data_IF_056805641898
#
_entry.id   IF_056805641898
#
_cell.length_a   1.000
_cell.length_b   1.000
_cell.length_c   1.000
_cell.angle_alpha   90.00
_cell.angle_beta   90.00
_cell.angle_gamma   90.00
#
_symmetry.space_group_name_H-M   'P 1'
#
loop_
_entity.id
_entity.type
_entity.pdbx_description
1 polymer ?
#
# COMPACT_ATOMS: atom_id res chain seq x y z
N UNK A 1 1.03 -6.48 36.65
CA UNK A 1 1.39 -5.16 36.53
C UNK A 1 0.56 -5.00 35.21
N UNK A 2 -0.41 -3.84 34.60
CA UNK A 2 -0.95 -3.63 33.76
C UNK A 2 -0.10 -2.79 33.11
N UNK A 3 0.05 -3.68 31.22
CA UNK A 3 0.61 -2.68 30.58
C UNK A 3 -0.03 -3.01 28.63
N UNK A 4 -0.70 -2.02 28.93
CA UNK A 4 -1.20 -2.02 27.34
C UNK A 4 -2.57 -0.34 27.55
N UNK A 5 -2.91 0.11 28.50
CA UNK A 5 -3.94 0.77 28.33
C UNK A 5 -3.24 2.47 27.36
N UNK A 6 -3.20 2.36 26.18
CA UNK A 6 -3.02 3.54 25.49
C UNK A 6 -3.82 4.26 25.79
N UNK A 7 -3.72 5.79 26.01
CA UNK A 7 -5.06 6.98 26.77
C UNK A 7 -6.09 6.80 25.44
N UNK A 8 -7.31 6.88 25.78
CA UNK A 8 -8.45 7.01 24.90
C UNK A 8 -7.94 8.25 23.80
N UNK A 9 -8.61 7.81 22.43
CA UNK A 9 -8.74 8.94 21.64
C UNK A 9 -9.28 10.46 22.20
N UNK A 10 -8.82 11.58 21.85
CA UNK A 10 -9.23 12.71 22.75
C UNK A 10 -10.29 13.09 21.78
N UNK A 11 -11.13 13.07 22.35
CA UNK A 11 -12.91 13.91 22.04
C UNK A 11 -13.01 15.49 21.24
N UNK A 12 -11.81 16.14 20.93
CA UNK A 12 -11.74 17.37 20.68
C UNK A 12 -10.73 17.54 19.31
N UNK A 13 -10.56 16.48 19.20
CA UNK A 13 -9.95 16.45 17.67
C UNK A 13 -11.45 16.43 16.54
N UNK A 14 -11.33 17.34 15.35
CA UNK A 14 -11.65 16.78 14.37
C UNK A 14 -11.73 15.30 13.95
N UNK A 15 -12.99 14.29 13.61
CA UNK A 15 -13.17 13.19 13.04
C UNK A 15 -13.05 13.10 11.19
N UNK A 16 -12.84 12.63 10.83
CA UNK A 16 -13.45 12.03 9.60
C UNK A 16 -14.36 10.50 9.40
N UNK A 17 -15.65 10.17 8.69
CA UNK A 17 -16.10 8.99 9.10
C UNK A 17 -15.18 8.38 7.68
N UNK A 18 -14.79 7.12 8.72
CA UNK A 18 -14.16 6.11 7.55
C UNK A 18 -14.82 4.98 7.27
N UNK A 19 -15.45 4.82 5.82
CA UNK A 19 -16.32 4.29 6.17
C UNK A 19 -15.88 2.77 5.49
N UNK A 20 -16.22 1.74 6.13
CA UNK A 20 -15.79 0.45 6.03
C UNK A 20 -16.68 -0.55 5.64
N UNK A 21 -16.60 -0.97 3.91
CA UNK A 21 -17.26 -1.85 3.17
C UNK A 21 -16.75 -3.21 3.58
N UNK A 22 -17.64 -4.43 3.33
CA UNK A 22 -17.17 -5.96 3.69
C UNK A 22 -16.68 -6.58 1.93
N UNK A 23 -16.08 -6.94 1.56
CA UNK A 23 -15.53 -7.70 0.73
C UNK A 23 -16.43 -8.65 0.27
N UNK A 24 -17.14 -9.48 1.30
CA UNK A 24 -17.94 -10.94 0.98
C UNK A 24 -19.13 -10.36 0.66
N UNK A 25 -19.42 -8.68 1.32
CA UNK A 25 -20.96 -9.07 0.78
C UNK A 25 -20.87 -7.99 -0.44
N UNK A 26 -20.07 -7.50 -0.60
CA UNK A 26 -19.58 -6.80 -1.99
C UNK A 26 -19.93 -8.13 -3.35
N UNK A 27 -19.08 -8.73 -2.75
CA UNK A 27 -18.71 -10.14 -3.70
C UNK A 27 -20.05 -11.18 -3.69
N UNK A 28 -21.13 -10.77 -2.82
CA UNK A 28 -22.25 -11.47 -2.94
C UNK A 28 -23.80 -10.40 -3.33
N UNK A 29 -23.28 -9.57 -4.16
CA UNK A 29 -23.70 -8.35 -4.26
C UNK A 29 -24.82 -7.86 -3.63
N UNK A 30 -24.46 -7.77 -2.26
CA UNK A 30 -25.76 -7.19 -0.97
C UNK A 30 -26.12 -6.40 -1.85
N UNK A 31 -27.54 -5.54 -1.68
CA UNK A 31 -28.28 -4.56 -2.26
C UNK A 31 -27.62 -3.00 -1.16
N UNK A 32 -27.54 -2.94 -0.29
CA UNK A 32 -27.13 -2.48 1.03
C UNK A 32 -25.69 -1.95 0.81
N UNK A 33 -25.03 -2.64 0.91
CA UNK A 33 -23.59 -3.07 0.61
C UNK A 33 -23.01 -2.33 -0.76
N UNK A 34 -23.49 -2.52 -1.54
CA UNK A 34 -23.79 -1.96 -3.03
C UNK A 34 -23.92 -0.84 -3.09
N UNK A 35 -24.67 0.01 -2.44
CA UNK A 35 -25.18 1.37 -2.62
C UNK A 35 -24.43 2.49 -1.55
N UNK A 36 -24.12 1.67 0.15
CA UNK A 36 -23.09 2.17 0.71
C UNK A 36 -22.10 2.15 -0.44
N UNK A 37 -21.23 1.49 -0.61
CA UNK A 37 -20.12 1.60 -2.15
C UNK A 37 -20.16 2.24 -3.08
N UNK A 38 -21.09 2.60 -3.82
CA UNK A 38 -21.23 3.71 -4.66
C UNK A 38 -21.51 5.26 -4.12
N UNK A 39 -22.10 5.04 -3.02
CA UNK A 39 -21.91 6.64 -2.41
C UNK A 39 -20.99 7.05 -1.64
N UNK A 40 -20.36 5.78 -1.20
CA UNK A 40 -18.46 6.39 -0.77
C UNK A 40 -17.63 6.93 -2.12
N UNK A 41 -17.98 6.20 -3.11
CA UNK A 41 -17.19 6.44 -4.34
C UNK A 41 -17.93 7.99 -4.87
N UNK A 42 -19.11 8.12 -4.56
CA UNK A 42 -19.61 9.79 -5.18
C UNK A 42 -19.32 11.05 -4.20
N UNK A 43 -18.81 10.85 -3.04
CA UNK A 43 -18.70 11.84 -1.95
C UNK A 43 -17.21 12.01 -0.99
N UNK A 44 -16.61 10.78 -1.22
CA UNK A 44 -15.31 10.90 -0.68
C UNK A 44 -14.61 10.16 -1.42
N UNK A 45 -14.35 9.61 -2.50
CA UNK A 45 -13.95 8.90 -3.40
C UNK A 45 -12.91 7.41 -2.98
N UNK A 46 -13.71 7.20 -1.27
CA UNK A 46 -12.23 6.59 -0.63
C UNK A 46 -13.18 5.88 0.48
N UNK A 47 -12.62 4.48 0.73
CA UNK A 47 -13.36 3.53 1.72
C UNK A 47 -12.53 2.67 2.22
N UNK A 48 -12.45 1.50 2.86
CA UNK A 48 -11.84 0.90 3.70
C UNK A 48 -12.66 -0.03 3.10
N UNK A 49 -11.88 -1.15 3.28
CA UNK A 49 -12.76 -2.13 2.35
C UNK A 49 -12.17 -3.56 3.41
N UNK A 50 -13.03 -4.02 4.19
CA UNK A 50 -12.70 -5.69 4.88
C UNK A 50 -12.43 -6.46 4.23
N UNK A 51 -11.24 -7.28 4.56
CA UNK A 51 -10.75 -8.11 3.16
C UNK A 51 -10.66 -9.19 4.83
N UNK A 52 -11.48 -9.44 5.47
CA UNK A 52 -11.25 -10.72 6.50
C UNK A 52 -11.99 -11.85 5.82
N UNK A 53 -11.26 -13.26 5.65
CA UNK A 53 -11.32 -14.49 5.41
C UNK A 53 -10.41 -14.16 3.74
N UNK A 54 -10.33 -13.51 3.10
CA UNK A 54 -9.90 -13.46 2.42
C UNK A 54 -7.65 -13.73 1.74
N UNK A 55 -7.72 -14.24 0.67
CA UNK A 55 -6.17 -14.71 0.88
C UNK A 55 -5.18 -13.97 0.39
N UNK A 56 -6.21 -12.54 0.12
CA UNK A 56 -4.80 -11.50 0.04
C UNK A 56 -4.60 -10.60 0.98
N UNK A 57 -5.17 -10.68 2.20
CA UNK A 57 -4.88 -10.20 3.52
C UNK A 57 -3.56 -11.07 4.00
N UNK A 58 -3.75 -12.41 4.11
CA UNK A 58 -2.59 -13.55 4.68
C UNK A 58 -1.88 -13.08 3.69
N UNK A 59 -1.25 -13.14 1.90
CA UNK A 59 -0.37 -12.44 1.11
C UNK A 59 0.13 -11.34 2.00
N UNK A 60 -0.73 -10.08 2.23
CA UNK A 60 0.10 -8.86 2.86
C UNK A 60 0.65 -9.37 3.83
N UNK A 61 0.51 -9.86 4.89
CA UNK A 61 0.70 -10.11 6.22
C UNK A 61 2.51 -10.78 5.56
N UNK A 62 2.52 -11.81 4.76
CA UNK A 62 3.45 -12.57 3.99
C UNK A 62 4.54 -11.72 3.66
N UNK A 63 4.29 -10.53 2.84
CA UNK A 63 4.62 -9.47 1.65
C UNK A 63 5.48 -8.70 3.32
N UNK A 64 4.36 -8.53 4.65
CA UNK A 64 5.05 -6.88 5.10
C UNK A 64 6.19 -7.92 5.62
N UNK A 65 6.59 -9.27 6.21
CA UNK A 65 7.85 -10.22 6.38
C UNK A 65 8.77 -10.01 5.33
N UNK A 66 8.86 -10.09 4.34
CA UNK A 66 9.34 -9.88 2.75
C UNK A 66 10.10 -8.73 2.87
N UNK A 67 9.09 -7.47 2.77
CA UNK A 67 9.71 -5.68 3.21
C UNK A 67 10.35 -5.72 4.77
N UNK A 68 9.91 -6.46 5.59
CA UNK A 68 10.85 -6.19 6.81
C UNK A 68 12.64 -6.25 6.06
N UNK A 69 12.93 -7.97 6.27
CA UNK A 69 13.75 -8.71 5.23
C UNK A 69 14.80 -7.79 4.17
N UNK A 70 13.70 -7.50 3.43
CA UNK A 70 14.56 -6.34 2.25
C UNK A 70 14.81 -5.35 2.70
N UNK A 71 14.54 -4.46 3.62
CA UNK A 71 15.05 -3.09 3.96
C UNK A 71 15.87 -3.17 5.38
N UNK A 72 16.11 -4.69 6.06
CA UNK A 72 17.19 -4.95 7.00
C UNK A 72 18.39 -5.39 5.99
N UNK A 73 17.85 -5.22 4.62
CA UNK A 73 19.72 -5.75 4.31
C UNK A 73 20.79 -4.42 3.78
N UNK A 74 21.82 -4.38 3.96
CA UNK A 74 23.00 -3.37 3.62
C UNK A 74 22.46 -2.49 2.78
N UNK A 75 22.52 -1.15 2.95
CA UNK A 75 21.87 0.03 2.09
C UNK A 75 23.05 -0.48 0.45
N UNK A 76 24.48 -0.90 0.66
CA UNK A 76 25.31 -1.00 -0.80
C UNK A 76 24.86 -2.77 -1.20
N UNK A 77 24.11 -3.04 -0.54
CA UNK A 77 23.59 -4.43 -1.44
C UNK A 77 21.70 -3.91 -2.31
N UNK A 78 21.15 -2.72 -1.26
CA UNK A 78 20.18 -2.73 -1.75
C UNK A 78 20.10 -1.36 -2.96
N UNK A 79 21.01 -0.62 -3.24
CA UNK A 79 21.86 -0.14 -4.13
C UNK A 79 22.02 -0.50 -5.47
N UNK A 80 21.94 -1.99 -5.88
CA UNK A 80 22.61 -2.46 -6.75
C UNK A 80 21.63 -2.65 -7.25
N UNK A 81 20.26 -2.16 -6.85
CA UNK A 81 18.91 -2.60 -7.21
C UNK A 81 18.14 -0.99 -7.75
N UNK A 82 19.01 0.00 -7.79
CA UNK A 82 18.47 1.23 -8.49
C UNK A 82 18.74 1.38 -9.44
N UNK A 83 17.61 1.68 -10.09
CA UNK A 83 17.56 1.25 -11.58
C UNK A 83 17.08 2.74 -12.50
N UNK A 84 17.19 3.77 -11.46
CA UNK A 84 16.66 5.24 -11.78
C UNK A 84 17.46 6.03 -13.40
N UNK A 85 18.99 5.46 -13.53
CA UNK A 85 19.76 5.58 -14.26
C UNK A 85 18.86 4.97 -15.61
N UNK A 86 18.11 3.85 -15.80
CA UNK A 86 17.76 3.34 -17.11
C UNK A 86 16.17 4.13 -17.28
N UNK A 87 15.64 4.99 -16.39
CA UNK A 87 14.64 5.80 -16.81
C UNK A 87 13.36 5.27 -16.16
N UNK A 88 13.26 4.23 -15.36
CA UNK A 88 12.24 3.32 -14.52
C UNK A 88 11.99 4.07 -13.48
N UNK A 89 10.45 3.67 -12.77
CA UNK A 89 10.57 3.47 -11.37
C UNK A 89 10.85 2.57 -10.40
N UNK A 90 10.65 1.27 -11.13
CA UNK A 90 10.79 0.03 -10.79
C UNK A 90 12.33 -0.55 -10.05
N UNK A 91 12.74 -1.21 -9.04
CA UNK A 91 13.32 -1.38 -8.08
C UNK A 91 14.32 -0.15 -6.92
N UNK A 92 14.90 -0.25 -6.02
CA UNK A 92 15.53 0.56 -5.14
C UNK A 92 15.24 1.84 -5.26
N UNK A 93 15.26 2.77 -3.85
CA UNK A 93 14.98 4.34 -4.24
C UNK A 93 15.20 4.56 -2.95
N UNK A 94 16.80 5.18 -2.74
CA UNK A 94 17.25 5.34 -1.24
C UNK A 94 16.63 6.65 -0.59
N UNK A 95 15.87 6.78 0.69
CA UNK A 95 16.02 7.98 1.67
C UNK A 95 15.77 9.06 1.03
N UNK A 96 15.35 10.54 0.48
CA UNK A 96 15.42 11.66 -0.10
C UNK A 96 15.73 11.56 -1.44
N UNK A 97 15.73 10.62 -2.35
CA UNK A 97 15.49 10.73 -3.84
C UNK A 97 14.51 11.50 -4.33
N UNK A 98 13.84 11.58 -3.59
CA UNK A 98 12.58 12.32 -4.18
C UNK A 98 11.91 13.04 -3.70
N UNK A 99 11.42 14.41 -4.23
CA UNK A 99 10.62 15.69 -3.43
C UNK A 99 8.85 15.28 -3.47
N UNK A 100 8.94 15.43 -2.08
CA UNK A 100 7.72 14.72 -1.55
C UNK A 100 6.41 15.88 -1.28
N UNK A 101 6.69 17.21 -1.32
CA UNK A 101 5.84 18.35 -1.19
C UNK A 101 6.15 19.54 -2.14
N UNK A 102 5.28 20.15 -2.55
CA UNK A 102 5.77 21.59 -3.34
C UNK A 102 6.42 22.44 -2.58
N UNK A 103 6.93 22.08 -1.39
CA UNK A 103 8.02 22.90 -0.86
C UNK A 103 9.58 22.64 -0.80
N UNK A 104 9.22 21.14 -2.02
CA UNK A 104 10.62 21.18 -2.44
C UNK A 104 11.04 19.72 -1.08
N UNK A 105 10.56 19.46 -0.14
CA UNK A 105 10.95 18.43 1.26
C UNK A 105 11.16 17.46 0.28
N UNK A 106 12.49 17.03 0.81
CA UNK A 106 13.13 15.64 0.33
C UNK A 106 12.11 14.01 1.06
N UNK A 107 12.01 13.74 0.10
CA UNK A 107 11.37 11.61 0.73
C UNK A 107 12.03 11.12 1.90
N UNK A 108 11.39 11.08 2.85
CA UNK A 108 12.28 10.58 4.05
C UNK A 108 12.09 8.65 4.29
N UNK A 109 11.18 8.47 3.28
CA UNK A 109 10.92 6.91 3.25
C UNK A 109 11.86 6.01 2.13
N UNK A 110 12.18 5.05 2.40
CA UNK A 110 12.63 4.15 1.36
C UNK A 110 11.61 3.72 0.90
N UNK A 111 11.98 3.29 -0.33
CA UNK A 111 11.31 2.35 -1.63
C UNK A 111 11.70 1.19 -2.28
N UNK A 112 10.72 0.32 -2.57
CA UNK A 112 11.17 -0.95 -3.40
C UNK A 112 10.00 -1.17 -4.20
N UNK A 113 10.16 -1.09 -5.56
CA UNK A 113 9.13 -1.47 -6.52
C UNK A 113 9.30 -2.19 -7.41
N UNK A 114 7.80 -3.49 -7.51
CA UNK A 114 8.51 -4.14 -8.67
C UNK A 114 7.02 -3.93 -8.84
N UNK A 115 7.01 -4.19 -10.58
CA UNK A 115 5.98 -3.88 -11.65
C UNK A 115 5.24 -5.42 -11.86
N UNK A 116 3.93 -5.27 -12.07
CA UNK A 116 3.54 -6.90 -12.62
C UNK A 116 3.86 -7.06 -13.97
N UNK A 117 4.11 -6.28 -14.83
CA UNK A 117 5.14 -6.71 -15.77
C UNK A 117 6.30 -7.74 -15.80
N UNK A 118 6.60 -7.22 -14.63
CA UNK A 118 8.08 -8.24 -14.33
C UNK A 118 7.19 -9.55 -13.97
N UNK A 119 6.73 -9.39 -12.56
CA UNK A 119 6.67 -10.69 -12.09
C UNK A 119 5.77 -11.82 -12.55
N UNK A 120 4.68 -10.83 -13.75
CA UNK A 120 3.89 -12.00 -14.95
C UNK A 120 4.44 -12.22 -16.15
N UNK A 121 6.12 -11.60 -16.02
CA UNK A 121 6.93 -12.15 -17.62
C UNK A 121 6.44 -11.38 -18.82
N UNK A 122 5.80 -10.80 -18.59
CA UNK A 122 4.75 -9.63 -19.74
C UNK A 122 6.05 -8.81 -20.21
N UNK A 123 7.01 -8.17 -20.05
CA UNK A 123 8.58 -7.13 -20.28
C UNK A 123 9.87 -7.57 -19.87
N UNK A 124 10.35 -6.75 -18.98
CA UNK A 124 11.80 -6.82 -18.90
C UNK A 124 11.33 -7.88 -17.26
N UNK A 125 12.37 -8.57 -17.25
CA UNK A 125 12.64 -9.38 -15.73
C UNK A 125 13.96 -8.43 -15.03
N UNK A 126 13.24 -7.94 -14.05
CA UNK A 126 14.22 -7.04 -13.14
C UNK A 126 15.11 -7.78 -12.51
N UNK A 127 16.38 -7.74 -12.48
CA UNK A 127 17.24 -8.45 -10.96
C UNK A 127 16.47 -7.95 -9.81
N UNK A 128 16.65 -8.60 -8.80
CA UNK A 128 16.19 -8.42 -7.62
C UNK A 128 16.74 -9.27 -6.43
N UNK A 129 17.11 -8.61 -5.27
CA UNK A 129 17.22 -9.45 -3.80
C UNK A 129 16.92 -10.43 -3.41
N UNK A 130 17.87 -11.45 -3.41
CA UNK A 130 17.51 -13.10 -2.89
C UNK A 130 16.26 -13.11 -1.92
N UNK A 131 16.09 -12.03 -1.10
CA UNK A 131 14.76 -12.12 -0.17
C UNK A 131 13.83 -12.18 -1.37
N UNK A 132 13.67 -11.22 -2.06
CA UNK A 132 12.24 -11.12 -2.85
C UNK A 132 12.23 -12.15 -4.16
N UNK A 133 13.26 -12.45 -4.74
CA UNK A 133 13.16 -13.82 -5.55
C UNK A 133 13.14 -14.95 -5.36
N UNK A 134 13.57 -15.58 -4.00
CA UNK A 134 12.55 -16.58 -3.33
C UNK A 134 11.11 -16.36 -3.39
N UNK A 135 10.95 -15.42 -2.99
CA UNK A 135 9.26 -15.07 -3.11
C UNK A 135 8.55 -14.27 -3.99
N UNK A 136 8.91 -14.70 -5.34
CA UNK A 136 8.06 -14.64 -6.86
C UNK A 136 6.77 -14.94 -6.60
N UNK A 137 6.77 -16.14 -6.22
CA UNK A 137 5.32 -17.12 -6.06
C UNK A 137 4.56 -16.15 -5.16
N UNK A 138 4.86 -15.55 -4.39
CA UNK A 138 4.05 -14.94 -3.41
C UNK A 138 3.70 -13.87 -3.58
N UNK A 139 4.40 -13.01 -4.54
CA UNK A 139 4.08 -11.69 -5.08
C UNK A 139 3.57 -12.49 -6.27
N UNK A 140 3.32 -13.01 -6.91
CA UNK A 140 2.25 -13.27 -8.22
C UNK A 140 1.24 -13.61 -7.68
N UNK A 141 1.24 -14.65 -6.28
CA UNK A 141 -0.37 -14.54 -6.25
C UNK A 141 -1.33 -13.52 -5.26
N UNK A 142 -0.31 -12.59 -4.35
CA UNK A 142 -0.55 -11.21 -4.42
C UNK A 142 -1.04 -10.64 -5.13
N UNK A 143 -0.62 -10.23 -6.41
CA UNK A 143 -0.92 -9.75 -7.32
C UNK A 143 -1.95 -10.14 -7.85
N UNK A 144 -2.36 -11.09 -8.35
CA UNK A 144 -3.34 -12.14 -8.69
C UNK A 144 -4.75 -11.69 -7.85
N UNK A 145 -4.36 -11.78 -6.44
CA UNK A 145 -5.66 -11.70 -5.62
C UNK A 145 -5.56 -10.57 -5.58
N UNK A 146 -5.35 -9.37 -5.14
CA UNK A 146 -5.34 -7.98 -5.32
C UNK A 146 -6.20 -7.36 -6.87
N UNK A 147 -5.48 -7.81 -7.55
CA UNK A 147 -6.03 -7.63 -9.23
C UNK A 147 -7.73 -8.19 -8.83
N UNK A 148 -7.91 -9.39 -8.18
CA UNK A 148 -9.82 -10.12 -8.64
C UNK A 148 -10.34 -8.97 -7.51
N UNK A 149 -9.96 -8.45 -6.07
CA UNK A 149 -10.57 -7.63 -5.80
C UNK A 149 -10.96 -6.03 -6.74
N UNK A 150 -9.59 -5.54 -7.48
CA UNK A 150 -10.10 -4.32 -8.35
C UNK A 150 -11.23 -4.84 -9.33
N UNK A 151 -10.75 -6.32 -9.89
CA UNK A 151 -11.94 -6.42 -11.21
C UNK A 151 -13.40 -6.24 -10.58
N UNK A 152 -13.49 -6.66 -9.39
CA UNK A 152 -15.00 -6.50 -8.70
C UNK A 152 -15.40 -4.97 -8.63
N UNK A 153 -14.47 -4.43 -8.00
CA UNK A 153 -14.91 -2.96 -8.10
C UNK A 153 -14.82 -2.34 -9.17
N UNK A 154 -14.28 -2.48 -10.22
CA UNK A 154 -14.44 -2.11 -11.10
C UNK A 154 -15.71 -2.68 -12.02
N UNK A 155 -16.34 -3.54 -11.58
CA UNK A 155 -17.65 -4.13 -12.35
C UNK A 155 -18.63 -3.61 -11.63
N UNK A 156 -18.57 -2.94 -10.07
CA UNK A 156 -19.54 -2.36 -9.94
C UNK A 156 -19.64 -1.27 -10.20
N UNK A 157 -18.44 -0.52 -10.61
CA UNK A 157 -18.65 0.75 -11.03
C UNK A 157 -19.35 0.87 -12.46
N UNK A 158 -18.93 -0.13 -13.18
CA UNK A 158 -19.14 -0.22 -14.56
C UNK A 158 -21.06 -0.16 -14.53
N UNK A 159 -21.33 -1.39 -13.35
CA UNK A 159 -22.90 -1.18 -13.58
C UNK A 159 -23.77 0.32 -12.66
N UNK A 160 -23.04 1.16 -11.65
CA UNK A 160 -23.49 1.98 -11.02
C UNK A 160 -23.42 3.69 -11.89
N UNK A 161 -22.31 3.32 -13.11
CA UNK A 161 -22.22 4.59 -14.20
C UNK A 161 -23.10 4.12 -15.63
N UNK A 162 -23.84 2.87 -15.83
CA UNK A 162 -24.53 2.42 -16.26
C UNK A 162 -23.93 2.40 -18.11
N UNK A 163 -22.11 1.54 -17.95
CA UNK A 163 -21.27 0.83 -18.75
C UNK A 163 -21.83 -0.14 -19.01
N UNK A 164 -21.09 -0.62 -20.07
CA UNK A 164 -21.16 -2.24 -20.73
C UNK A 164 -20.69 -3.14 -19.70
N UNK A 165 -20.97 -3.99 -19.27
CA UNK A 165 -20.47 -5.14 -18.18
C UNK A 165 -19.17 -5.50 -18.67
N UNK A 166 -17.76 -5.62 -17.81
CA UNK A 166 -16.50 -5.29 -18.22
C UNK A 166 -15.71 -4.47 -19.19
N UNK A 167 -16.38 -2.96 -19.13
CA UNK A 167 -15.80 -1.90 -20.11
C UNK A 167 -14.60 -1.32 -19.27
N UNK A 168 -14.91 -1.31 -18.29
CA UNK A 168 -13.55 -0.38 -17.29
C UNK A 168 -12.33 -1.76 -17.16
N UNK A 169 -12.98 -2.60 -16.40
CA UNK A 169 -12.29 -4.38 -16.98
C UNK A 169 -11.24 -5.14 -18.01
N UNK A 170 -11.72 -4.24 -19.02
CA UNK A 170 -11.09 -4.64 -20.07
C UNK A 170 -9.81 -3.33 -20.32
N UNK A 171 -9.80 -2.54 -19.28
CA UNK A 171 -8.52 -1.46 -19.69
C UNK A 171 -7.99 -1.90 -18.70
N UNK A 172 -8.28 -2.87 -17.69
CA UNK A 172 -6.84 -3.31 -16.66
C UNK A 172 -6.63 -5.02 -16.95
N UNK A 173 -6.25 -4.91 -18.05
CA UNK A 173 -6.30 -6.67 -18.42
C UNK A 173 -4.97 -7.19 -17.46
N UNK A 174 -4.96 -8.28 -16.83
CA UNK A 174 -3.67 -8.63 -15.86
C UNK A 174 -3.31 -8.90 -16.87
N UNK A 175 -2.94 -10.13 -17.61
CA UNK A 175 -2.18 -10.92 -18.75
C UNK A 175 -1.46 -10.51 -19.78
N UNK A 176 -2.42 -8.96 -20.60
CA UNK A 176 -2.11 -8.55 -21.91
C UNK A 176 -1.91 -6.97 -21.94
N UNK A 177 -1.13 -7.30 -22.33
CA UNK A 177 -0.47 -5.37 -22.62
C UNK A 177 0.51 -4.76 -21.43
N UNK A 178 1.07 -3.53 -21.00
CA UNK A 178 2.04 -3.34 -20.41
C UNK A 178 0.70 -2.37 -19.36
N UNK A 179 0.76 -2.85 -18.27
CA UNK A 179 0.10 -2.22 -16.81
C UNK A 179 0.94 -1.54 -16.07
N UNK A 180 0.49 -0.24 -15.22
CA UNK A 180 1.27 0.46 -14.47
C UNK A 180 0.92 -0.40 -13.19
N UNK A 181 0.38 -1.22 -12.64
CA UNK A 181 0.37 -2.14 -11.43
C UNK A 181 1.74 -2.60 -11.03
N UNK A 182 1.78 -2.49 -9.60
CA UNK A 182 2.69 -2.47 -8.96
C UNK A 182 2.50 -2.95 -7.18
N UNK A 183 3.69 -3.69 -6.60
CA UNK A 183 3.95 -4.08 -5.23
C UNK A 183 4.97 -2.80 -5.04
N UNK A 184 4.68 -2.15 -3.91
CA UNK A 184 5.62 -0.99 -3.51
C UNK A 184 6.09 -1.34 -2.06
N UNK A 185 6.64 -1.92 -1.63
CA UNK A 185 7.86 -2.00 -0.40
C UNK A 185 7.85 -0.42 -0.13
N UNK A 186 7.55 0.19 1.51
CA UNK A 186 7.97 1.19 1.81
C UNK A 186 8.29 1.23 3.45
N UNK A 187 9.28 1.76 3.75
CA UNK A 187 10.01 1.75 5.21
C UNK A 187 10.22 3.65 5.40
N UNK A 188 9.14 3.47 6.13
CA UNK A 188 9.00 5.37 7.19
C UNK A 188 10.24 5.20 8.24
N UNK A 189 11.79 5.95 8.48
CA UNK A 189 12.40 5.70 9.35
C UNK A 189 11.70 6.05 10.46
N UNK A 190 12.26 5.95 11.68
CA UNK A 190 11.34 6.41 13.27
C UNK A 190 11.72 8.46 13.10
N UNK A 191 10.72 8.99 13.53
CA UNK A 191 11.06 10.41 13.58
C UNK A 191 12.10 10.39 14.59
N UNK A 192 13.11 10.90 14.96
CA UNK A 192 13.86 11.11 16.00
C UNK A 192 13.14 11.97 16.76
N UNK A 193 13.71 12.33 17.80
CA UNK A 193 12.48 13.84 18.58
C UNK A 193 12.25 15.01 17.72
N UNK A 194 11.40 15.85 17.44
CA UNK A 194 11.84 16.97 16.26
C UNK A 194 12.17 18.09 17.60
N UNK A 195 13.28 18.93 17.32
CA UNK A 195 12.80 20.18 18.44
C UNK A 195 11.64 20.35 17.69
N UNK A 196 10.96 20.40 19.06
CA UNK A 196 9.72 21.28 19.05
C UNK A 196 9.50 22.40 18.20
N UNK A 197 8.59 22.45 17.52
CA UNK A 197 8.09 24.09 16.91
C UNK A 197 7.54 24.49 18.31
N UNK A 198 8.75 25.20 18.64
CA UNK A 198 8.40 26.54 19.81
C UNK A 198 6.82 27.26 19.45
N UNK A 199 5.87 27.12 20.42
CA UNK A 199 4.50 27.71 19.64
C UNK A 199 3.34 26.39 20.03
N UNK A 200 3.42 25.73 21.44
CA UNK A 200 2.29 25.69 21.72
C UNK A 200 3.05 24.61 23.52
N UNK A 201 2.00 24.84 24.67
CA UNK A 201 2.95 24.40 25.39
C UNK A 201 3.06 22.97 26.37
N UNK A 202 3.75 22.33 26.34
CA UNK A 202 4.69 21.83 27.62
C UNK A 202 3.56 20.27 27.89
N UNK A 203 3.76 18.93 27.35
CA UNK A 203 3.39 18.37 28.49
C UNK A 203 5.25 17.05 28.68
N UNK A 204 5.46 16.96 29.21
CA UNK A 204 7.05 16.23 29.13
C UNK A 204 6.90 14.71 28.95
N UNK A 205 7.26 13.78 28.08
CA UNK A 205 6.99 12.69 27.56
C UNK A 205 8.23 12.32 27.61
N UNK A 206 8.83 10.79 28.97
CA UNK A 206 9.74 10.65 28.70
C UNK A 206 10.29 9.14 28.13
N UNK A 207 11.18 8.97 27.62
CA UNK A 207 11.37 7.80 25.82
C UNK A 207 11.02 6.69 27.30
N UNK A 208 9.78 6.05 26.15
CA UNK A 208 9.36 4.82 26.15
C UNK A 208 10.21 3.76 25.14
N UNK A 209 10.55 2.56 25.42
CA UNK A 209 11.12 1.43 24.30
C UNK A 209 10.36 1.96 22.92
N UNK A 210 11.60 1.50 21.67
CA UNK A 210 10.84 1.32 20.18
C UNK A 210 9.70 0.53 19.83
N UNK A 211 8.62 1.15 19.65
CA UNK A 211 7.78 0.72 18.73
C UNK A 211 7.94 -0.04 17.35
N UNK A 212 7.85 -1.41 17.19
CA UNK A 212 7.85 -1.92 16.21
C UNK A 212 7.44 -1.19 14.75
N UNK A 213 7.93 -0.96 13.87
CA UNK A 213 7.88 -0.32 12.58
C UNK A 213 6.77 -0.91 11.43
N UNK A 214 5.56 -0.30 11.79
CA UNK A 214 4.28 -0.18 10.69
C UNK A 214 4.77 -0.25 9.47
N UNK A 215 4.94 -0.90 8.89
CA UNK A 215 4.99 -0.96 6.92
C UNK A 215 3.36 -0.70 6.82
N UNK A 216 3.40 0.12 5.88
CA UNK A 216 2.25 0.34 4.68
C UNK A 216 2.44 -0.11 3.39
N UNK A 217 1.54 -1.13 3.03
CA UNK A 217 1.63 -1.57 1.48
C UNK A 217 0.20 -0.82 0.73
N UNK A 218 0.53 0.18 0.01
CA UNK A 218 0.08 0.87 -0.66
C UNK A 218 -0.22 0.27 -2.41
N UNK A 219 -1.61 -0.42 -2.61
CA UNK A 219 -1.32 -0.94 -4.01
C UNK A 219 -1.75 0.20 -4.52
N UNK A 220 -1.60 0.00 -6.19
CA UNK A 220 -1.63 1.55 -6.94
C UNK A 220 -1.99 0.95 -7.91
#
# INVERSE_FOLDING_TARGET
MDSDAAPPFPDNVPTAPLLRLSLAKLRAREPDEVRRFTAACEALGFFYLDLGGDAVLQQADALFDAGRALFDLPLAEKARYDFSRLGTYMGYKAVGASVADAAGNLDRNEFYNIGKDDVFELGRRWPAPEVLESRRALLRSFMQSAHGVVTLVLALLDAHLGLESGTLGAMHRLLEGRGGDQVRFIRAPARGPSPARRGCSAARWAPGPPCSPRASLITA
#
